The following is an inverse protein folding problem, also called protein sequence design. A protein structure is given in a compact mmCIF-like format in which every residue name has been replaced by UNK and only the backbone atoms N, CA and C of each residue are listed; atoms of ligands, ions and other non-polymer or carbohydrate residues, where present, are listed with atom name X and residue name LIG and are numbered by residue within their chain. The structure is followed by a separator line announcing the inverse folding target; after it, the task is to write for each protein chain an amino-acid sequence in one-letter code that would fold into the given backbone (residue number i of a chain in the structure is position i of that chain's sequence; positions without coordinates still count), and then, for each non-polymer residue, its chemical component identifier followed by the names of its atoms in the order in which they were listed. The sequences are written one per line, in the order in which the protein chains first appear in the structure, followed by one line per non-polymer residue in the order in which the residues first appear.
data_IF_903436844144
#
_entry.id   IF_903436844144
#
_cell.length_a   1.000
_cell.length_b   1.000
_cell.length_c   1.000
_cell.angle_alpha   90.00
_cell.angle_beta   90.00
_cell.angle_gamma   90.00
#
_symmetry.space_group_name_H-M   'P 1'
#
loop_
_entity.id
_entity.type
_entity.pdbx_description
1 polymer ?
#
# COMPACT_ATOMS: atom_id res chain seq x y z
N UNK A 1 0.14 6.73 -6.51
CA UNK A 1 0.69 6.32 -7.64
C UNK A 1 2.06 5.21 -7.96
N UNK A 2 2.63 5.58 -6.69
CA UNK A 2 3.99 4.81 -6.11
C UNK A 2 3.84 3.03 -6.00
N UNK A 3 2.69 2.75 -5.31
CA UNK A 3 2.52 1.33 -5.21
C UNK A 3 1.19 0.87 -5.86
N UNK A 4 0.18 0.96 -6.30
CA UNK A 4 -0.68 0.80 -6.99
C UNK A 4 -0.71 0.76 -8.54
N UNK A 5 -0.24 1.37 -8.86
CA UNK A 5 0.12 1.64 -10.64
C UNK A 5 1.34 1.05 -10.75
N UNK A 6 2.29 1.39 -10.32
CA UNK A 6 3.81 0.34 -10.14
C UNK A 6 3.52 -1.06 -9.77
N UNK A 7 2.78 -1.63 -9.08
CA UNK A 7 2.54 -3.23 -8.63
C UNK A 7 1.78 -3.91 -10.00
N UNK A 8 0.78 -2.88 -11.23
CA UNK A 8 0.06 -2.95 -11.98
C UNK A 8 1.26 -3.37 -12.93
N UNK A 9 2.08 -2.63 -13.01
CA UNK A 9 2.86 -2.61 -14.57
C UNK A 9 3.67 -4.07 -14.36
N UNK A 10 4.20 -3.99 -13.24
CA UNK A 10 4.73 -5.56 -12.85
C UNK A 10 3.65 -7.20 -12.71
N UNK A 11 2.30 -6.94 -12.59
CA UNK A 11 1.35 -7.38 -12.88
C UNK A 11 1.14 -8.18 -13.98
N UNK A 12 1.10 -6.77 -14.99
CA UNK A 12 1.02 -7.26 -17.03
C UNK A 12 2.15 -7.73 -16.79
N UNK A 13 3.35 -7.16 -16.67
CA UNK A 13 4.63 -7.46 -17.55
C UNK A 13 4.92 -9.13 -16.98
N UNK A 14 4.48 -9.66 -15.93
CA UNK A 14 4.63 -10.89 -14.98
C UNK A 14 3.84 -12.08 -16.01
N UNK A 15 2.22 -11.58 -16.18
CA UNK A 15 1.20 -12.27 -16.95
C UNK A 15 1.66 -12.49 -18.27
N UNK A 16 2.26 -11.59 -18.59
CA UNK A 16 2.63 -11.41 -20.26
C UNK A 16 3.70 -12.36 -21.35
N UNK A 17 5.00 -12.03 -19.90
CA UNK A 17 6.11 -12.06 -20.86
C UNK A 17 7.02 -13.46 -19.90
N UNK A 18 6.02 -14.07 -18.80
CA UNK A 18 6.61 -15.33 -17.47
C UNK A 18 5.80 -16.41 -17.95
N UNK A 19 6.52 -17.54 -18.34
CA UNK A 19 5.39 -18.81 -18.11
C UNK A 19 4.87 -19.28 -16.42
N UNK A 20 3.85 -19.91 -16.67
CA UNK A 20 3.90 -20.58 -15.26
C UNK A 20 4.75 -21.24 -14.69
N UNK A 21 5.50 -21.97 -15.18
CA UNK A 21 6.52 -22.91 -14.73
C UNK A 21 7.86 -21.76 -14.71
N UNK A 22 8.33 -20.76 -14.51
CA UNK A 22 9.00 -20.03 -14.77
C UNK A 22 9.27 -19.72 -13.20
N UNK A 23 10.83 -19.59 -12.44
CA UNK A 23 10.34 -19.73 -11.53
C UNK A 23 10.62 -18.22 -10.77
N UNK A 24 10.69 -17.17 -11.55
CA UNK A 24 10.05 -15.56 -11.02
C UNK A 24 8.76 -15.55 -11.39
N UNK A 25 7.59 -16.17 -11.75
CA UNK A 25 6.40 -16.24 -12.14
C UNK A 25 5.98 -16.59 -10.86
N UNK A 26 6.71 -17.79 -10.30
CA UNK A 26 5.84 -18.78 -9.07
C UNK A 26 6.71 -18.20 -7.93
N UNK A 27 7.24 -17.22 -7.90
CA UNK A 27 7.87 -15.95 -6.85
C UNK A 27 6.73 -15.12 -6.75
N UNK A 28 6.51 -14.21 -7.69
CA UNK A 28 5.88 -13.01 -7.84
C UNK A 28 4.53 -13.12 -8.13
N UNK A 29 3.94 -14.20 -8.67
CA UNK A 29 2.25 -14.25 -8.19
C UNK A 29 1.69 -13.96 -7.17
N UNK A 30 1.73 -14.22 -5.89
CA UNK A 30 1.13 -14.16 -4.59
C UNK A 30 1.24 -12.68 -4.40
N UNK A 31 2.49 -12.19 -4.50
CA UNK A 31 2.36 -10.75 -4.94
C UNK A 31 1.80 -9.74 -5.57
N UNK A 32 1.12 -10.19 -6.71
CA UNK A 32 0.53 -9.70 -7.47
C UNK A 32 -1.51 -9.97 -7.39
N UNK A 33 -1.70 -10.80 -6.87
CA UNK A 33 -2.77 -11.12 -6.36
C UNK A 33 -4.10 -10.03 -6.33
N UNK A 34 -5.02 -10.00 -7.12
CA UNK A 34 -6.06 -8.66 -6.77
C UNK A 34 -5.72 -7.41 -7.35
N UNK A 35 -4.32 -7.21 -7.54
CA UNK A 35 -3.68 -5.52 -7.61
C UNK A 35 -4.26 -5.08 -9.03
N UNK A 36 -4.32 -5.95 -10.57
CA UNK A 36 -5.00 -5.69 -11.53
C UNK A 36 -6.74 -5.46 -11.57
N UNK A 37 -7.04 -5.90 -10.69
CA UNK A 37 -8.72 -5.47 -9.82
C UNK A 37 -9.25 -4.53 -9.45
N UNK A 38 -7.81 -4.16 -8.29
CA UNK A 38 -8.26 -3.11 -7.67
C UNK A 38 -8.18 -1.84 -8.40
N UNK A 39 -6.87 -1.88 -8.98
CA UNK A 39 -6.49 -0.96 -10.13
C UNK A 39 -7.52 -0.66 -11.35
N UNK A 40 -8.08 -1.32 -11.40
CA UNK A 40 -9.53 -1.62 -12.35
C UNK A 40 -10.63 -0.71 -11.81
N UNK A 41 -11.05 -1.30 -10.74
CA UNK A 41 -12.32 -0.16 -9.77
C UNK A 41 -11.55 0.91 -9.29
N UNK A 42 -10.32 1.27 -8.88
CA UNK A 42 -10.05 2.40 -8.89
C UNK A 42 -10.12 3.47 -9.75
N UNK A 43 -10.16 2.78 -11.67
CA UNK A 43 -10.33 4.02 -12.54
C UNK A 43 -11.50 4.16 -12.80
N UNK A 44 -11.99 2.97 -12.79
CA UNK A 44 -13.58 3.16 -12.84
C UNK A 44 -14.51 4.36 -11.70
N UNK A 45 -13.99 3.90 -10.66
CA UNK A 45 -15.08 4.43 -9.38
C UNK A 45 -14.05 5.48 -8.45
N UNK A 46 -12.65 5.63 -8.42
CA UNK A 46 -11.87 6.40 -7.89
C UNK A 46 -11.43 7.51 -8.50
N UNK A 47 -10.60 7.09 -9.59
CA UNK A 47 -9.65 8.15 -10.48
C UNK A 47 -10.25 8.34 -11.61
N UNK A 48 -11.63 8.00 -12.07
CA UNK A 48 -12.29 8.55 -13.27
C UNK A 48 -12.87 9.84 -13.30
N UNK A 49 -13.11 10.28 -13.97
CA UNK A 49 -13.61 12.10 -14.41
C UNK A 49 -14.30 12.35 -13.19
N UNK A 50 -15.46 11.51 -12.96
CA UNK A 50 -15.95 11.28 -11.82
C UNK A 50 -16.12 11.07 -10.41
N UNK A 51 -14.53 10.71 -10.26
CA UNK A 51 -13.94 9.80 -9.35
C UNK A 51 -13.73 10.46 -8.46
N UNK A 52 -13.78 9.97 -6.81
CA UNK A 52 -13.42 10.95 -5.80
C UNK A 52 -11.73 11.35 -6.00
N UNK A 53 -10.95 11.10 -6.69
CA UNK A 53 -9.53 11.31 -6.84
C UNK A 53 -8.91 11.94 -7.70
N UNK A 54 -10.13 12.33 -8.95
CA UNK A 54 -10.05 13.55 -9.98
C UNK A 54 -9.69 14.93 -9.79
N UNK A 55 -9.74 15.30 -8.23
CA UNK A 55 -10.01 16.77 -8.00
C UNK A 55 -8.69 16.61 -7.00
N UNK A 56 -7.65 16.00 -7.08
CA UNK A 56 -6.22 16.42 -5.80
C UNK A 56 -5.22 15.79 -5.70
N UNK A 57 -4.66 15.48 -7.32
CA UNK A 57 -3.18 15.03 -7.12
C UNK A 57 -2.15 15.13 -8.73
N UNK A 58 -1.10 15.69 -8.18
CA UNK A 58 0.13 15.85 -9.27
C UNK A 58 1.86 15.58 -8.81
N UNK A 59 1.73 13.90 -9.61
CA UNK A 59 3.00 13.96 -9.77
C UNK A 59 3.45 12.51 -10.45
N UNK A 60 4.43 12.38 -11.12
CA UNK A 60 5.06 11.11 -11.85
C UNK A 60 6.52 11.19 -11.35
N UNK A 61 7.83 10.35 -11.71
CA UNK A 61 9.00 9.91 -11.30
C UNK A 61 9.48 9.10 -12.46
N UNK A 62 11.30 9.12 -12.17
CA UNK A 62 11.73 8.70 -12.69
C UNK A 62 11.95 6.89 -12.84
N UNK A 63 12.00 6.58 -14.05
CA UNK A 63 12.33 5.22 -14.61
C UNK A 63 12.77 3.71 -14.43
N UNK A 64 12.19 3.13 -14.80
CA UNK A 64 12.05 1.53 -14.44
C UNK A 64 13.31 0.97 -15.35
N UNK A 65 14.58 -0.02 -14.59
CA UNK A 65 15.81 -0.44 -16.10
C UNK A 65 15.13 -1.64 -17.06
N UNK A 66 15.60 -0.82 -18.36
CA UNK A 66 15.58 -1.67 -19.64
C UNK A 66 15.82 -3.08 -19.44
N UNK A 67 16.94 -3.52 -18.96
CA UNK A 67 17.27 -4.77 -19.10
C UNK A 67 18.23 -4.93 -17.28
N UNK A 68 18.08 -6.25 -17.06
CA UNK A 68 19.31 -7.05 -15.95
C UNK A 68 20.47 -7.42 -16.40
N UNK A 69 21.90 -6.79 -16.11
CA UNK A 69 22.71 -7.74 -16.84
C UNK A 69 23.26 -8.53 -15.66
N UNK A 70 22.83 -8.23 -14.51
CA UNK A 70 23.72 -9.07 -13.09
C UNK A 70 21.98 -9.99 -12.56
N UNK A 71 22.53 -11.01 -11.81
CA UNK A 71 21.64 -11.45 -10.80
C UNK A 71 21.42 -10.67 -9.34
N UNK A 72 22.53 -9.80 -9.30
CA UNK A 72 22.16 -8.61 -7.82
C UNK A 72 21.49 -7.56 -8.55
N UNK A 73 21.21 -7.16 -9.53
CA UNK A 73 20.36 -6.08 -10.79
C UNK A 73 18.92 -6.59 -10.49
N UNK A 74 18.77 -8.56 -10.78
CA UNK A 74 17.41 -9.05 -10.52
C UNK A 74 17.05 -9.16 -9.54
N UNK A 75 18.01 -9.50 -8.67
CA UNK A 75 17.32 -9.55 -6.93
C UNK A 75 16.70 -7.97 -6.07
N UNK A 76 17.59 -6.93 -6.71
CA UNK A 76 17.23 -5.54 -6.29
C UNK A 76 15.88 -5.17 -6.90
N UNK A 77 15.66 -5.60 -8.29
CA UNK A 77 14.79 -5.28 -8.70
C UNK A 77 13.32 -6.19 -8.04
N UNK A 78 13.44 -7.73 -7.84
CA UNK A 78 12.28 -8.35 -7.55
C UNK A 78 12.11 -7.89 -5.89
N UNK A 79 12.90 -7.42 -4.86
CA UNK A 79 13.16 -7.15 -3.86
C UNK A 79 12.17 -5.83 -3.69
N UNK A 80 12.42 -5.01 -4.52
CA UNK A 80 11.60 -3.96 -5.00
C UNK A 80 10.61 -4.25 -5.18
N UNK A 81 9.77 -5.18 -6.20
CA UNK A 81 8.31 -5.29 -6.73
C UNK A 81 7.86 -6.12 -5.04
N UNK A 82 8.12 -7.13 -4.53
CA UNK A 82 7.95 -7.60 -3.52
C UNK A 82 7.29 -6.48 -2.40
N UNK A 83 8.05 -5.71 -2.20
CA UNK A 83 8.46 -4.62 -0.94
C UNK A 83 7.23 -3.48 -1.27
N UNK A 84 7.34 -3.38 -2.91
CA UNK A 84 6.00 -2.28 -3.29
C UNK A 84 4.89 -2.86 -3.16
N UNK A 85 4.44 -3.95 -3.34
CA UNK A 85 3.27 -4.77 -3.54
C UNK A 85 2.91 -5.20 -2.15
N UNK A 86 3.98 -5.08 -1.26
CA UNK A 86 3.32 -5.83 0.08
C UNK A 86 3.61 -4.20 1.40
N UNK A 87 4.86 -4.08 2.22
CA UNK A 87 5.28 -3.36 2.94
C UNK A 87 4.98 -1.91 3.02
N UNK A 88 5.06 -1.80 1.62
CA UNK A 88 4.84 -0.41 1.77
C UNK A 88 3.62 0.25 1.13
N UNK A 89 2.51 -1.10 0.95
CA UNK A 89 1.15 -0.36 0.54
C UNK A 89 0.52 -0.75 2.22
N UNK A 90 1.09 -1.57 2.77
CA UNK A 90 0.67 -1.63 4.19
C UNK A 90 1.23 -0.05 5.12
N UNK A 91 2.02 -0.05 5.01
CA UNK A 91 2.33 1.85 5.50
C UNK A 91 1.75 2.31 5.37
N UNK A 92 1.29 2.44 4.31
CA UNK A 92 1.03 4.17 3.44
C UNK A 92 -0.86 3.68 3.44
N UNK A 93 -0.93 3.03 3.65
CA UNK A 93 -2.75 2.37 3.21
C UNK A 93 -3.32 2.31 4.99
N UNK A 94 -3.12 1.39 5.74
CA UNK A 94 -3.48 0.71 6.99
C UNK A 94 -3.83 1.37 7.71
N UNK A 95 -2.98 2.88 7.76
CA UNK A 95 -3.07 3.92 9.00
C UNK A 95 -3.82 4.99 8.47
N UNK A 96 -4.54 4.91 7.29
CA UNK A 96 -5.21 6.32 6.85
C UNK A 96 -6.16 6.64 7.73
N UNK A 97 -7.00 5.63 8.02
CA UNK A 97 -8.21 6.09 8.75
C UNK A 97 -8.03 6.30 10.59
N UNK A 98 -6.82 6.04 11.06
CA UNK A 98 -6.02 6.12 12.56
C UNK A 98 -5.75 7.58 12.37
N UNK A 99 -5.01 8.15 11.11
CA UNK A 99 -4.52 9.60 11.68
C UNK A 99 -5.98 10.48 10.17
N UNK A 100 -6.61 10.10 9.52
CA UNK A 100 -7.65 10.48 9.03
C UNK A 100 -9.27 11.00 9.29
N UNK A 101 -9.59 10.04 9.79
CA UNK A 101 -10.82 9.67 11.30
C UNK A 101 -10.93 11.12 11.62
N UNK A 102 -9.81 11.69 12.31
CA UNK A 102 -9.54 13.70 12.48
C UNK A 102 -9.50 14.15 11.72
N UNK A 103 -11.08 14.77 11.16
CA UNK A 103 -10.44 15.80 10.17
C UNK A 103 -9.65 16.93 10.39
N UNK A 104 -9.44 17.61 11.23
CA UNK A 104 -8.21 18.45 11.47
C UNK A 104 -6.85 18.17 11.45
N UNK A 105 -6.52 16.82 11.53
CA UNK A 105 -5.36 15.90 11.38
C UNK A 105 -4.85 16.00 10.11
N UNK A 106 -6.36 15.85 9.44
CA UNK A 106 -6.04 15.23 7.45
C UNK A 106 -7.10 16.26 7.07
N UNK A 107 -7.30 17.18 6.56
CA UNK A 107 -8.27 17.48 6.10
C UNK A 107 -8.22 17.79 4.73
N UNK A 108 -9.48 16.86 3.94
CA UNK A 108 -9.05 16.55 2.48
C UNK A 108 -9.16 17.58 1.44
N UNK A 109 -9.70 18.94 2.00
CA UNK A 109 -9.60 19.84 1.13
C UNK A 109 -9.71 21.19 2.00
N UNK A 110 -9.57 22.58 2.02
CA UNK A 110 -9.36 23.34 2.52
C UNK A 110 -10.35 24.34 1.27
N UNK A 111 -11.53 25.32 2.30
CA UNK A 111 -12.57 26.44 1.37
C UNK A 111 -11.92 27.60 1.38
N UNK A 112 -10.58 28.26 1.91
CA UNK A 112 -10.14 29.36 2.19
C UNK A 112 -8.79 29.50 1.42
N UNK A 113 -8.32 30.44 1.10
CA UNK A 113 -6.70 30.57 0.84
C UNK A 113 -5.81 30.39 2.02
N UNK A 114 -4.80 30.35 1.73
CA UNK A 114 -3.68 30.01 2.79
C UNK A 114 -3.65 31.49 3.54
N UNK A 115 -3.27 31.85 4.91
CA UNK A 115 -3.65 33.20 5.46
C UNK A 115 -1.99 33.73 4.62
N UNK A 116 -2.39 35.12 4.46
CA UNK A 116 -0.78 35.81 4.06
C UNK A 116 -0.52 36.93 5.20
N UNK A 117 -1.10 37.50 6.55
CA UNK A 117 -0.45 38.17 7.45
C UNK A 117 -0.59 36.98 8.71
N UNK A 118 0.38 37.35 9.62
CA UNK A 118 0.20 36.88 11.35
C UNK A 118 -0.84 37.80 11.73
N UNK A 119 -1.10 36.50 12.82
CA UNK A 119 -1.94 37.32 13.60
C UNK A 119 -3.53 37.54 13.11
N UNK A 120 -4.07 37.17 11.95
CA UNK A 120 -5.39 37.42 11.97
C UNK A 120 -6.70 36.04 11.98
N UNK A 121 -5.77 35.12 12.36
CA UNK A 121 -6.52 33.93 12.45
C UNK A 121 -7.21 34.01 13.69
N UNK A 122 -8.71 33.74 13.24
CA UNK A 122 -9.87 33.41 14.51
C UNK A 122 -10.14 32.15 14.30
N UNK A 123 -10.71 31.71 15.89
CA UNK A 123 -11.70 30.10 15.46
C UNK A 123 -12.41 30.05 14.79
N UNK A 124 -13.50 31.47 14.38
CA UNK A 124 -14.36 31.03 13.14
C UNK A 124 -13.79 31.17 11.52
N UNK A 125 -12.15 31.63 11.51
CA UNK A 125 -12.05 31.58 10.35
C UNK A 125 -11.08 30.02 10.52
N UNK A 126 -10.92 29.34 11.13
CA UNK A 126 -10.61 28.06 10.93
C UNK A 126 -11.59 27.33 10.65
N UNK A 127 -12.60 27.01 11.21
CA UNK A 127 -13.63 26.66 10.70
C UNK A 127 -14.10 26.77 9.54
N UNK A 128 -14.01 28.12 9.07
CA UNK A 128 -14.66 28.27 7.63
C UNK A 128 -13.74 27.79 6.67
N UNK A 129 -12.54 27.74 7.30
CA UNK A 129 -11.19 26.85 6.48
C UNK A 129 -11.55 25.20 6.00
N UNK A 130 -12.00 24.66 6.88
CA UNK A 130 -11.74 23.48 7.18
C UNK A 130 -13.20 23.03 6.44
N UNK A 131 -13.09 21.68 5.80
CA UNK A 131 -14.34 21.42 4.58
C UNK A 131 -15.71 21.12 5.48
N UNK A 132 -17.03 21.51 4.49
CA UNK A 132 -17.88 21.14 5.15
C UNK A 132 -18.12 19.30 5.37
N UNK A 133 -19.56 19.19 6.17
CA UNK A 133 -20.06 18.30 7.14
C UNK A 133 -19.87 17.06 5.94
N UNK A 134 -20.39 16.97 4.68
CA UNK A 134 -20.70 16.18 3.25
C UNK A 134 -19.37 15.97 2.90
N UNK A 135 -18.39 16.62 2.66
CA UNK A 135 -17.11 16.51 2.60
C UNK A 135 -16.29 15.66 3.60
N UNK A 136 -16.15 16.20 4.22
CA UNK A 136 -15.60 15.22 5.41
C UNK A 136 -16.17 14.36 5.71
N UNK A 137 -17.37 13.72 5.36
CA UNK A 137 -18.19 12.05 6.08
C UNK A 137 -17.81 11.73 4.66
N UNK A 138 -17.68 12.29 3.57
CA UNK A 138 -17.33 11.38 1.92
C UNK A 138 -15.57 11.04 2.00
N UNK A 139 -14.57 12.02 2.88
CA UNK A 139 -13.48 11.99 3.10
C UNK A 139 -13.36 10.79 3.66
N UNK A 140 -13.43 11.14 5.09
CA UNK A 140 -13.68 9.76 6.37
C UNK A 140 -14.16 8.44 5.69
N UNK A 141 -15.22 8.09 5.33
CA UNK A 141 -15.54 7.24 4.76
C UNK A 141 -14.73 6.10 4.02
N UNK A 142 -14.38 6.91 3.05
CA UNK A 142 -13.06 6.44 2.00
C UNK A 142 -11.80 6.44 2.58
N UNK A 143 -11.42 6.67 3.37
CA UNK A 143 -10.37 6.31 4.59
C UNK A 143 -10.45 5.64 5.32
N UNK A 144 -11.95 5.19 6.03
CA UNK A 144 -12.22 3.93 6.50
C UNK A 144 -12.42 2.55 5.39
N UNK A 145 -13.11 3.17 4.47
CA UNK A 145 -12.73 1.41 3.51
C UNK A 145 -11.56 1.38 3.11
N UNK A 146 -10.58 2.19 2.79
CA UNK A 146 -9.51 1.86 2.13
C UNK A 146 -8.39 1.26 3.27
N UNK A 147 -8.64 1.63 4.31
CA UNK A 147 -8.15 1.11 5.51
C UNK A 147 -8.29 -0.45 6.26
N UNK A 148 -9.63 -1.06 5.81
CA UNK A 148 -10.08 -2.06 5.91
C UNK A 148 -9.23 -3.37 5.65
N UNK A 149 -8.91 -4.45 6.15
CA UNK A 149 -8.49 -5.72 5.78
C UNK A 149 -8.90 -6.53 5.04
N UNK A 150 -9.27 -7.12 3.77
CA UNK A 150 -9.86 -8.05 3.28
C UNK A 150 -9.99 -9.18 4.02
N UNK A 151 -11.72 -10.09 3.90
CA UNK A 151 -11.69 -11.20 4.36
C UNK A 151 -10.95 -12.32 4.30
N UNK A 152 -10.62 -12.05 3.01
CA UNK A 152 -9.30 -13.36 2.34
C UNK A 152 -7.79 -12.82 2.23
N UNK A 153 -7.37 -11.89 3.42
CA UNK A 153 -6.29 -11.77 3.97
C UNK A 153 -5.25 -13.02 3.95
N UNK A 154 -4.15 -13.03 3.03
CA UNK A 154 -2.78 -13.41 3.54
C UNK A 154 -1.81 -12.77 3.67
N UNK A 155 -1.34 -12.85 5.16
CA UNK A 155 -0.37 -12.25 5.62
C UNK A 155 0.98 -12.20 4.70
N UNK A 156 2.08 -11.88 4.71
CA UNK A 156 3.60 -11.65 3.85
C UNK A 156 4.11 -13.16 4.40
N UNK A 157 4.43 -13.76 3.12
CA UNK A 157 5.32 -14.98 3.54
C UNK A 157 4.03 -16.06 3.83
N UNK A 158 3.09 -15.94 3.50
CA UNK A 158 1.95 -16.74 3.50
C UNK A 158 1.84 -17.43 2.08
N UNK A 159 1.89 -18.44 1.74
CA UNK A 159 1.72 -19.14 0.38
C UNK A 159 0.94 -20.16 0.33
N UNK A 160 -0.75 -19.56 0.35
CA UNK A 160 -1.34 -21.19 0.11
C UNK A 160 -1.44 -21.50 -1.07
N UNK A 161 -1.27 -21.12 -2.28
CA UNK A 161 -0.93 -21.84 -3.49
C UNK A 161 0.77 -22.46 -3.90
N UNK A 162 0.59 -23.59 -3.56
CA UNK A 162 2.01 -24.22 -4.12
C UNK A 162 2.08 -24.35 -5.16
N UNK A 163 2.77 -22.71 -5.49
CA UNK A 163 3.51 -22.83 -6.99
C UNK A 163 4.94 -23.66 -7.11
N UNK A 164 5.82 -23.55 -5.63
CA UNK A 164 6.80 -24.30 -5.74
C UNK A 164 6.92 -25.61 -5.07
N UNK A 165 6.90 -26.62 -6.05
CA UNK A 165 7.10 -27.83 -5.07
C UNK A 165 8.30 -28.70 -4.94
N UNK A 166 9.38 -28.10 -5.22
CA UNK A 166 10.34 -28.17 -4.86
C UNK A 166 11.05 -28.02 -3.67
N UNK A 167 11.79 -29.03 -3.40
CA UNK A 167 11.91 -28.95 -1.75
C UNK A 167 12.94 -27.41 -1.32
N UNK A 168 13.84 -27.28 -2.18
CA UNK A 168 15.06 -25.81 -2.23
C UNK A 168 14.15 -25.02 -1.72
N UNK A 169 12.98 -24.24 -2.59
CA UNK A 169 12.30 -23.19 -2.84
C UNK A 169 11.39 -23.21 -0.63
N UNK A 170 10.82 -24.10 -0.85
CA UNK A 170 10.00 -24.51 0.21
C UNK A 170 10.85 -24.00 1.25
N UNK A 171 11.94 -25.07 1.30
CA UNK A 171 13.36 -24.76 2.85
C UNK A 171 13.36 -22.76 2.81
N UNK A 172 13.73 -22.33 2.02
CA UNK A 172 13.82 -20.85 1.44
C UNK A 172 12.71 -19.72 2.39
N UNK A 173 11.03 -20.26 1.83
CA UNK A 173 10.33 -19.53 2.48
C UNK A 173 9.67 -20.02 3.56
N UNK A 174 9.94 -21.20 4.38
CA UNK A 174 10.12 -21.53 6.06
C UNK A 174 11.07 -20.52 6.49
N UNK A 175 12.47 -20.32 5.88
CA UNK A 175 13.48 -19.64 6.32
C UNK A 175 12.89 -17.86 6.50
N UNK A 176 12.16 -17.58 5.17
CA UNK A 176 11.88 -16.16 5.40
C UNK A 176 10.80 -16.40 6.27
N UNK A 177 9.51 -16.91 6.46
CA UNK A 177 8.63 -16.99 6.95
C UNK A 177 9.23 -16.85 8.89
N UNK A 178 10.27 -17.79 9.27
CA UNK A 178 11.15 -17.71 10.39
C UNK A 178 11.57 -16.41 10.60
N UNK A 179 11.94 -15.72 9.61
CA UNK A 179 12.85 -14.18 10.26
C UNK A 179 11.73 -13.10 10.05
N UNK A 180 10.60 -13.50 9.50
CA UNK A 180 9.46 -12.44 9.74
C UNK A 180 8.78 -12.65 11.65
N UNK A 181 8.52 -13.79 11.14
CA UNK A 181 8.19 -14.07 12.97
C UNK A 181 8.92 -13.77 14.20
N UNK A 182 10.26 -13.82 14.03
CA UNK A 182 11.73 -12.76 14.57
C UNK A 182 11.02 -11.26 14.74
N UNK A 183 11.32 -11.11 13.36
CA UNK A 183 10.62 -9.57 13.49
C UNK A 183 9.34 -9.19 13.81
N UNK A 184 7.94 -9.91 13.87
CA UNK A 184 7.32 -9.52 14.43
C UNK A 184 7.07 -9.28 15.61
N UNK A 185 8.04 -10.59 16.52
CA UNK A 185 8.24 -10.77 18.09
C UNK A 185 8.98 -8.89 18.88
N UNK A 186 9.84 -8.83 17.74
CA UNK A 186 10.55 -7.74 17.97
C UNK A 186 10.29 -6.17 17.86
N UNK A 187 9.25 -6.34 17.07
CA UNK A 187 8.02 -5.19 16.82
C UNK A 187 6.85 -4.74 18.21
N UNK A 188 6.42 -6.18 18.10
CA UNK A 188 5.68 -6.50 19.71
C UNK A 188 6.33 -6.08 20.69
N UNK A 189 7.67 -6.22 21.24
CA UNK A 189 8.40 -5.66 22.18
C UNK A 189 8.19 -4.26 22.42
N UNK A 190 8.60 -3.59 20.95
CA UNK A 190 8.70 -2.57 20.99
C UNK A 190 7.94 -2.02 21.28
N UNK A 191 6.45 -2.27 20.39
CA UNK A 191 5.41 -1.63 20.76
C UNK A 191 4.59 -1.40 22.34
N UNK A 192 5.47 -2.56 23.28
CA UNK A 192 4.72 -2.13 24.46
C UNK A 192 4.98 -1.43 25.27
N UNK A 193 6.16 -0.71 24.90
CA UNK A 193 7.12 0.53 25.25
C UNK A 193 6.30 1.69 25.09
N UNK A 194 5.48 2.01 24.04
CA UNK A 194 4.81 3.34 23.56
C UNK A 194 3.42 3.81 23.56
N UNK A 195 3.42 5.06 23.48
CA UNK A 195 2.02 5.64 23.99
C UNK A 195 1.13 5.08 23.30
N UNK A 196 1.40 5.41 21.64
CA UNK A 196 1.20 5.47 20.15
C UNK A 196 1.73 4.26 19.67
N UNK A 197 1.57 2.67 19.79
CA UNK A 197 2.05 1.78 19.08
C UNK A 197 2.20 2.04 17.71
N UNK A 198 3.34 1.74 16.58
CA UNK A 198 3.40 1.56 15.23
C UNK A 198 3.39 -0.06 14.81
N UNK A 199 2.24 -0.14 14.31
CA UNK A 199 2.19 -1.58 14.02
C UNK A 199 1.78 -2.35 12.63
N UNK A 200 1.43 -0.66 11.59
CA UNK A 200 1.04 -1.28 10.39
C UNK A 200 2.44 -2.21 9.19
N UNK A 201 3.43 -1.93 10.08
CA UNK A 201 4.68 -3.00 9.60
C UNK A 201 5.32 -4.25 10.35
N UNK A 202 4.13 -4.74 11.30
CA UNK A 202 4.40 -5.68 11.73
C UNK A 202 3.83 -6.90 11.06
N UNK A 203 4.96 -7.74 10.57
CA UNK A 203 4.71 -9.31 9.13
C UNK A 203 3.20 -9.28 9.30
N UNK A 204 2.41 -9.68 10.73
CA UNK A 204 1.05 -10.14 10.23
C UNK A 204 -0.15 -9.54 10.23
N UNK A 205 0.53 -7.95 10.08
CA UNK A 205 -0.61 -6.98 9.61
C UNK A 205 -0.27 -6.39 8.06
N UNK A 206 0.76 -6.93 7.36
CA UNK A 206 1.40 -6.68 6.36
C UNK A 206 0.38 -7.95 4.81
N UNK A 207 -0.13 -7.43 3.95
CA UNK A 207 -0.74 -7.89 2.79
C UNK A 207 0.39 -8.50 2.17
N UNK A 208 0.11 -9.81 1.34
CA UNK A 208 1.24 -10.45 0.35
C UNK A 208 0.88 -8.76 -0.84
N UNK A 209 -0.02 -8.73 -1.25
CA UNK A 209 -0.25 -7.93 -2.74
C UNK A 209 -0.78 -6.45 -2.30
N UNK A 210 -1.17 -5.75 -3.23
CA UNK A 210 -1.97 -4.80 -3.02
C UNK A 210 -3.25 -4.84 -3.49
N UNK A 211 -4.35 -5.27 -2.86
CA UNK A 211 -5.54 -5.87 -2.62
C UNK A 211 -6.86 -5.21 -2.72
N UNK A 212 -6.43 -3.77 -1.51
CA UNK A 212 -7.15 -2.99 -1.30
C UNK A 212 -7.04 -1.46 -2.33
#
# INVERSE_FOLDING_TARGET
MRTHLLAEVFAVSLLRNLPMVHPLYKLLIPHTRYTLQINFLARLRLISKEGVFTLFSSSGGEGIPERFNTVAELIKFVTMVIFTGSAQHAAVNSGQYDFGGWMPNTPISLQLPPPTTKGQTTEATMLNTLPDVNVTVQGMATLWLLSQQSTDFVPLGQYPEDHFTEETPQRMVKGFQKELEVLSAAIKDRNEHLEVPYVYLDPVEVENSVAI
#
